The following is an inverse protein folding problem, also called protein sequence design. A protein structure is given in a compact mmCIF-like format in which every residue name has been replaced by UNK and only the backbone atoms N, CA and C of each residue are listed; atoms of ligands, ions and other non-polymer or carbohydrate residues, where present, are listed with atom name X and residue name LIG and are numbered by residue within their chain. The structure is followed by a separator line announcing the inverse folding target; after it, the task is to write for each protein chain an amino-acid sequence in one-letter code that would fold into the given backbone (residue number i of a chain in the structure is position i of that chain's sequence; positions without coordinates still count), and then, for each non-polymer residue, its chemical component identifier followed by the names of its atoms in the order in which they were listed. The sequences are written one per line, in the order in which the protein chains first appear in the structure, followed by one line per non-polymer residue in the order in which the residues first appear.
data_IF_293226531700
#
_entry.id   IF_293226531700
#
_cell.length_a   1.000
_cell.length_b   1.000
_cell.length_c   1.000
_cell.angle_alpha   90.00
_cell.angle_beta   90.00
_cell.angle_gamma   90.00
#
_symmetry.space_group_name_H-M   'P 1'
#
loop_
_entity.id
_entity.type
_entity.pdbx_description
1 polymer ?
#
# COMPACT_ATOMS: atom_id res chain seq x y z
N UNK A 1 24.16 6.36 9.60
CA UNK A 1 23.60 6.08 8.30
C UNK A 1 22.41 4.73 9.03
N UNK A 2 21.78 5.26 7.75
CA UNK A 2 20.41 4.21 7.34
C UNK A 2 20.47 3.40 6.55
N UNK A 3 20.79 2.29 7.42
CA UNK A 3 20.38 0.80 6.99
C UNK A 3 19.47 0.52 5.63
N UNK A 4 19.81 -0.10 4.51
CA UNK A 4 19.31 -0.74 3.48
C UNK A 4 18.19 -1.89 4.33
N UNK A 5 16.91 -1.86 4.02
CA UNK A 5 15.93 -2.92 4.70
C UNK A 5 15.78 -3.75 3.45
N UNK A 6 15.60 -3.24 1.92
CA UNK A 6 15.38 -4.00 1.06
C UNK A 6 16.39 -3.46 0.02
N UNK A 7 16.84 -4.05 -1.38
CA UNK A 7 17.26 -4.13 -2.69
C UNK A 7 16.92 -5.03 -3.71
N UNK A 8 16.26 -4.20 -4.68
CA UNK A 8 15.81 -4.88 -5.68
C UNK A 8 17.15 -4.71 -6.67
N UNK A 9 17.42 -6.10 -7.25
CA UNK A 9 18.11 -5.88 -8.67
C UNK A 9 17.48 -5.59 -9.77
N UNK A 10 17.60 -4.73 -10.35
CA UNK A 10 16.94 -4.78 -12.09
C UNK A 10 16.67 -6.24 -12.73
N UNK A 11 15.29 -6.58 -12.89
CA UNK A 11 14.65 -7.20 -13.58
C UNK A 11 13.87 -6.94 -14.54
N UNK A 12 13.39 -7.83 -15.68
CA UNK A 12 12.35 -7.49 -16.75
C UNK A 12 10.99 -8.85 -16.33
N UNK A 13 10.20 -7.97 -16.45
CA UNK A 13 8.85 -8.65 -16.31
C UNK A 13 7.53 -8.74 -17.59
N UNK A 14 7.66 -9.07 -17.93
CA UNK A 14 6.24 -9.17 -19.40
C UNK A 14 6.58 -7.64 -20.41
N UNK A 15 7.99 -8.07 -20.76
CA UNK A 15 8.64 -6.72 -21.39
C UNK A 15 8.55 -5.29 -20.81
N UNK A 16 8.60 -5.51 -19.41
CA UNK A 16 8.84 -4.44 -18.70
C UNK A 16 10.20 -4.42 -18.14
N UNK A 17 10.81 -3.31 -18.00
CA UNK A 17 12.06 -3.36 -17.34
C UNK A 17 11.72 -2.61 -15.62
N UNK A 18 12.04 -2.77 -14.79
CA UNK A 18 12.12 -2.35 -13.63
C UNK A 18 13.59 -2.51 -12.83
N UNK A 19 13.96 -1.49 -12.87
CA UNK A 19 15.58 -0.46 -12.61
C UNK A 19 15.77 -0.85 -11.12
N UNK A 20 17.17 -1.10 -10.76
CA UNK A 20 17.80 -1.07 -9.71
C UNK A 20 17.05 -0.40 -8.55
N UNK A 21 16.45 -0.78 -7.35
CA UNK A 21 16.60 0.75 -6.21
C UNK A 21 16.44 -0.23 -5.00
N UNK A 22 16.99 0.78 -3.90
CA UNK A 22 17.01 0.27 -2.40
C UNK A 22 15.88 0.91 -1.47
N UNK A 23 15.13 0.05 -0.81
CA UNK A 23 14.91 0.84 0.70
C UNK A 23 15.38 1.41 1.32
N UNK A 24 15.27 2.17 1.97
CA UNK A 24 16.25 2.92 3.14
C UNK A 24 15.10 2.93 4.55
N UNK A 25 15.29 2.78 5.75
CA UNK A 25 14.58 2.92 6.58
C UNK A 25 14.34 4.42 6.98
N UNK A 26 13.13 4.68 6.49
CA UNK A 26 12.26 5.41 7.41
C UNK A 26 11.93 6.42 5.76
N UNK A 27 11.77 5.50 4.76
CA UNK A 27 11.90 6.02 2.82
C UNK A 27 10.74 5.31 2.62
N UNK A 28 9.88 5.87 1.75
CA UNK A 28 9.25 5.73 0.47
C UNK A 28 9.50 5.41 -0.71
N UNK A 29 9.28 3.77 -1.25
CA UNK A 29 10.00 3.80 -2.72
C UNK A 29 8.60 3.99 -3.84
N UNK A 30 8.14 4.54 -4.07
CA UNK A 30 6.98 5.02 -4.90
C UNK A 30 7.16 4.95 -5.86
N UNK A 31 6.74 3.64 -7.01
CA UNK A 31 6.98 2.70 -8.45
C UNK A 31 5.34 3.22 -9.21
N UNK A 32 5.68 3.55 -10.20
CA UNK A 32 4.84 4.20 -11.01
C UNK A 32 5.11 3.04 -12.14
N UNK A 33 3.60 2.59 -12.71
CA UNK A 33 3.31 2.03 -13.77
C UNK A 33 2.64 2.69 -14.54
N UNK A 34 3.02 2.46 -15.72
CA UNK A 34 2.04 3.00 -17.03
C UNK A 34 1.02 2.45 -16.94
N UNK A 35 0.00 3.02 -17.58
CA UNK A 35 -1.38 2.62 -17.50
C UNK A 35 -1.60 1.35 -18.78
N UNK A 36 -0.54 1.42 -19.85
CA UNK A 36 -0.45 0.57 -21.21
C UNK A 36 1.03 0.52 -21.25
N UNK A 37 1.15 -1.03 -22.22
CA UNK A 37 2.07 -0.95 -22.27
C UNK A 37 2.39 -1.02 -23.82
N UNK A 38 3.28 -1.64 -24.44
CA UNK A 38 3.48 -0.79 -25.59
C UNK A 38 2.56 -1.25 -27.01
N UNK A 39 1.69 -2.28 -26.90
CA UNK A 39 0.63 -3.05 -27.99
C UNK A 39 -0.51 -2.32 -27.37
N UNK A 40 -0.23 -1.14 -26.32
CA UNK A 40 -1.64 -0.77 -25.88
C UNK A 40 -2.75 -1.57 -24.89
N UNK A 41 -1.88 -2.82 -24.42
CA UNK A 41 -2.81 -3.70 -23.65
C UNK A 41 -3.01 -2.93 -21.95
N UNK A 42 -3.89 -3.13 -21.17
CA UNK A 42 -3.72 -2.31 -20.07
C UNK A 42 -2.78 -2.86 -18.91
N UNK A 43 -2.17 -2.47 -18.19
CA UNK A 43 -1.01 -2.84 -17.60
C UNK A 43 -1.46 -3.01 -15.75
N UNK A 44 -1.53 -1.34 -15.41
CA UNK A 44 -1.93 -1.28 -14.18
C UNK A 44 -2.03 -2.15 -12.95
N UNK A 45 -3.38 -2.69 -12.79
CA UNK A 45 -3.19 -3.22 -11.11
C UNK A 45 -2.73 -4.80 -11.16
N UNK A 46 -2.82 -5.33 -12.09
CA UNK A 46 -2.48 -6.78 -12.48
C UNK A 46 -0.87 -6.80 -12.60
N UNK A 47 -0.28 -5.91 -13.21
CA UNK A 47 1.46 -5.60 -13.24
C UNK A 47 1.92 -5.28 -11.72
N UNK A 48 1.29 -4.23 -11.35
CA UNK A 48 0.98 -4.26 -9.57
C UNK A 48 1.35 -5.58 -9.13
N UNK A 49 0.10 -6.60 -8.55
CA UNK A 49 0.10 -7.74 -8.39
C UNK A 49 1.22 -8.51 -8.98
N UNK A 50 2.04 -8.47 -9.44
CA UNK A 50 2.86 -9.45 -9.63
C UNK A 50 4.03 -9.45 -9.16
N UNK A 51 4.58 -7.81 -9.41
CA UNK A 51 5.46 -6.61 -9.13
C UNK A 51 5.38 -7.33 -7.21
N UNK A 52 4.56 -7.08 -6.79
CA UNK A 52 4.14 -7.57 -5.28
C UNK A 52 4.92 -8.62 -5.04
N UNK A 53 4.21 -9.64 -5.82
CA UNK A 53 4.59 -11.27 -5.14
C UNK A 53 5.90 -11.42 -5.86
N UNK A 54 7.09 -10.75 -6.99
CA UNK A 54 7.99 -10.42 -7.06
C UNK A 54 8.88 -10.55 -5.87
N UNK A 55 8.74 -9.24 -5.18
CA UNK A 55 9.47 -8.65 -3.97
C UNK A 55 8.97 -9.30 -2.81
N UNK A 56 7.96 -9.71 -2.33
CA UNK A 56 7.64 -11.08 -1.19
C UNK A 56 8.42 -12.34 -1.57
N UNK A 57 8.46 -12.68 -3.02
CA UNK A 57 9.28 -13.85 -3.52
C UNK A 57 10.79 -13.72 -2.96
N UNK A 58 11.22 -12.27 -3.10
CA UNK A 58 12.72 -12.09 -2.80
C UNK A 58 13.24 -12.27 -1.35
N UNK A 59 12.23 -12.69 -0.29
CA UNK A 59 12.77 -12.49 0.72
C UNK A 59 12.11 -11.68 1.69
N UNK A 60 11.10 -10.72 1.10
CA UNK A 60 10.94 -9.50 2.06
C UNK A 60 9.72 -9.98 2.85
N UNK A 61 9.46 -9.82 4.10
CA UNK A 61 8.88 -9.85 5.24
C UNK A 61 7.64 -9.05 4.97
N UNK A 62 7.40 -8.12 4.27
CA UNK A 62 6.88 -7.07 3.77
C UNK A 62 5.11 -7.38 3.79
N UNK A 63 4.38 -7.52 4.60
CA UNK A 63 3.28 -7.45 4.55
C UNK A 63 2.46 -6.82 3.41
N UNK A 64 1.45 -7.41 2.31
CA UNK A 64 0.33 -6.25 1.29
C UNK A 64 -0.68 -5.94 2.27
N UNK A 65 -0.84 -4.25 1.77
CA UNK A 65 -1.72 -3.72 2.28
C UNK A 65 -3.27 -4.05 1.37
N UNK A 66 -3.15 -5.48 1.25
CA UNK A 66 -4.22 -5.97 0.54
C UNK A 66 -6.08 -5.88 0.90
N UNK A 67 -6.81 -4.88 0.55
CA UNK A 67 -8.47 -5.36 0.88
C UNK A 67 -8.89 -5.79 1.23
N UNK A 68 -9.62 -6.35 2.25
CA UNK A 68 -9.73 -7.58 2.80
C UNK A 68 -11.35 -7.68 2.35
N UNK A 69 -11.29 -8.47 2.09
CA UNK A 69 -12.97 -9.16 1.61
C UNK A 69 -13.73 -10.02 2.41
N UNK A 70 -14.28 -10.05 3.30
CA UNK A 70 -14.98 -11.40 4.02
C UNK A 70 -16.06 -11.70 3.07
N UNK A 71 -15.92 -13.27 3.10
CA UNK A 71 -16.65 -14.12 2.19
C UNK A 71 -18.02 -14.00 2.06
N UNK A 72 -19.11 -14.10 1.35
CA UNK A 72 -20.34 -13.76 1.38
C UNK A 72 -20.88 -14.17 1.93
N UNK A 73 -21.13 -15.72 2.62
CA UNK A 73 -22.20 -15.78 3.62
C UNK A 73 -21.71 -15.92 4.65
N UNK A 74 -20.13 -15.39 5.03
CA UNK A 74 -20.33 -15.29 6.42
C UNK A 74 -20.33 -13.36 6.75
N UNK A 75 -20.64 -12.72 5.83
CA UNK A 75 -20.99 -11.64 5.82
C UNK A 75 -22.13 -11.13 5.81
N UNK A 76 -23.17 -12.25 5.68
CA UNK A 76 -24.19 -12.49 5.42
C UNK A 76 -24.90 -12.86 7.08
N UNK A 77 -24.17 -13.13 8.11
CA UNK A 77 -24.35 -13.96 9.21
C UNK A 77 -23.26 -13.70 10.21
N UNK A 78 -22.39 -12.54 10.04
CA UNK A 78 -21.72 -12.33 11.09
C UNK A 78 -21.23 -10.61 10.52
N UNK A 79 -21.51 -10.08 9.98
CA UNK A 79 -20.68 -8.80 9.36
C UNK A 79 -20.05 -8.36 10.19
N UNK A 80 -18.43 -8.14 9.50
CA UNK A 80 -17.71 -7.57 10.45
C UNK A 80 -17.86 -6.61 10.97
N UNK A 81 -17.31 -5.96 12.31
CA UNK A 81 -17.16 -4.32 12.27
C UNK A 81 -15.60 -3.98 12.24
N UNK A 82 -15.06 -2.94 12.47
CA UNK A 82 -14.17 -2.35 12.28
C UNK A 82 -13.30 -3.03 13.36
N UNK A 83 -13.91 -2.76 14.92
CA UNK A 83 -13.30 -3.29 16.02
C UNK A 83 -12.56 -4.91 16.13
N UNK A 84 -13.71 -5.89 15.22
CA UNK A 84 -13.66 -7.06 15.51
C UNK A 84 -12.49 -7.29 14.34
N UNK A 85 -12.51 -6.52 13.29
CA UNK A 85 -11.06 -6.86 12.00
C UNK A 85 -9.85 -6.35 12.85
N UNK A 86 -9.84 -5.26 13.68
CA UNK A 86 -8.46 -4.87 14.19
C UNK A 86 -8.32 -5.87 15.51
N UNK A 87 -9.12 -6.09 16.30
CA UNK A 87 -8.57 -6.92 17.60
C UNK A 87 -8.80 -8.53 17.11
N UNK A 88 -9.47 -8.84 16.32
CA UNK A 88 -9.42 -10.34 16.11
C UNK A 88 -8.81 -10.64 14.67
N UNK A 89 -8.70 -10.06 14.51
CA UNK A 89 -7.88 -10.53 12.40
C UNK A 89 -6.58 -9.92 13.15
N UNK A 90 -6.42 -8.42 13.40
CA UNK A 90 -5.02 -7.89 13.27
C UNK A 90 -4.37 -8.53 14.47
N UNK A 91 -5.15 -8.56 15.46
CA UNK A 91 -4.66 -9.30 16.81
C UNK A 91 -4.06 -7.70 17.30
N UNK A 92 -5.08 -6.32 17.47
CA UNK A 92 -4.40 -5.49 17.78
C UNK A 92 -5.51 -4.95 18.88
N UNK A 93 -4.74 -4.43 20.53
CA UNK A 93 -5.46 -4.15 21.23
C UNK A 93 -6.19 -3.18 21.45
N UNK A 94 -7.46 -3.27 22.02
CA UNK A 94 -8.59 -2.39 22.05
C UNK A 94 -8.12 -0.31 22.17
N UNK A 95 -7.18 -0.36 22.83
CA UNK A 95 -6.54 1.06 22.91
C UNK A 95 -6.05 1.31 21.47
N UNK A 96 -5.07 0.89 21.09
CA UNK A 96 -4.72 1.00 19.69
C UNK A 96 -5.52 0.74 18.39
N UNK A 97 -6.78 -0.32 18.75
CA UNK A 97 -7.45 -0.17 17.87
C UNK A 97 -8.52 0.82 17.93
N UNK A 98 -8.76 1.82 19.09
CA UNK A 98 -9.45 2.78 18.42
C UNK A 98 -8.36 3.99 18.55
N UNK A 99 -7.50 4.21 18.84
CA UNK A 99 -6.84 5.04 18.30
C UNK A 99 -6.89 5.77 16.73
N UNK A 100 -6.50 4.21 16.11
CA UNK A 100 -6.24 3.86 14.77
C UNK A 100 -7.49 4.33 13.91
N UNK A 101 -8.79 3.48 14.34
CA UNK A 101 -9.98 4.20 14.03
C UNK A 101 -10.00 5.65 14.41
N UNK A 102 -10.05 6.03 15.62
CA UNK A 102 -10.35 7.65 15.57
C UNK A 102 -9.07 8.95 14.63
N UNK A 103 -7.95 8.41 14.11
CA UNK A 103 -6.97 8.59 13.21
C UNK A 103 -7.45 8.79 11.75
N UNK A 104 -8.56 7.86 11.32
CA UNK A 104 -8.77 7.60 10.38
C UNK A 104 -10.42 8.36 9.99
N UNK A 105 -11.11 8.97 11.15
CA UNK A 105 -12.33 9.25 11.35
C UNK A 105 -13.42 8.44 11.14
N UNK A 106 -13.52 7.28 11.85
CA UNK A 106 -14.09 6.10 11.44
C UNK A 106 -14.32 5.44 13.52
N UNK A 107 -15.22 4.44 13.23
CA UNK A 107 -16.21 4.24 14.30
C UNK A 107 -15.42 2.86 14.48
N UNK A 108 -15.48 2.08 15.66
CA UNK A 108 -15.00 0.76 15.90
C UNK A 108 -16.43 -0.14 15.16
N UNK A 109 -17.41 0.70 15.60
CA UNK A 109 -18.81 -0.19 15.59
C UNK A 109 -19.36 -0.16 14.07
N UNK A 110 -18.61 0.70 12.93
CA UNK A 110 -19.40 0.98 12.24
C UNK A 110 -18.76 -0.55 11.28
N UNK A 111 -19.36 -1.25 10.48
CA UNK A 111 -19.62 -2.24 9.99
C UNK A 111 -18.16 -2.52 8.49
N UNK A 112 -17.20 -2.82 8.17
CA UNK A 112 -16.19 -2.90 7.43
C UNK A 112 -16.40 -2.96 6.15
N UNK A 113 -17.75 -3.55 5.94
CA UNK A 113 -18.47 -3.36 4.18
C UNK A 113 -19.26 -2.12 3.93
N UNK A 114 -19.34 -1.41 5.06
CA UNK A 114 -19.94 0.40 5.00
C UNK A 114 -19.26 1.28 4.64
N UNK A 115 -17.83 0.73 5.60
CA UNK A 115 -16.82 1.72 4.68
C UNK A 115 -16.60 2.04 3.36
N UNK A 116 -15.95 3.57 3.36
CA UNK A 116 -15.93 3.20 1.46
C UNK A 116 -14.91 2.74 1.34
N UNK A 117 -14.51 2.49 -0.27
CA UNK A 117 -13.06 2.07 0.05
C UNK A 117 -11.72 2.44 0.09
N UNK A 118 -11.74 4.05 0.36
CA UNK A 118 -10.53 4.87 1.13
C UNK A 118 -10.34 4.55 2.02
N UNK A 119 -11.59 4.58 3.16
CA UNK A 119 -11.59 4.38 4.44
C UNK A 119 -10.94 2.75 5.15
N UNK A 120 -11.65 2.07 3.75
CA UNK A 120 -11.14 0.24 4.29
C UNK A 120 -9.53 0.32 4.25
N UNK A 121 -9.34 0.71 2.80
CA UNK A 121 -7.78 0.82 2.57
C UNK A 121 -6.79 1.23 3.53
N UNK A 122 -7.26 3.05 3.69
CA UNK A 122 -6.54 2.95 4.90
C UNK A 122 -6.63 2.43 6.70
N UNK A 123 -7.70 1.55 6.63
CA UNK A 123 -7.30 0.91 8.26
C UNK A 123 -6.56 0.33 7.65
N UNK A 124 -6.43 -0.73 6.84
CA UNK A 124 -5.36 -2.00 6.77
C UNK A 124 -4.10 -1.11 6.66
N UNK A 125 -3.91 -0.13 5.93
CA UNK A 125 -2.59 0.55 5.99
C UNK A 125 -2.16 0.61 7.66
N UNK A 126 -2.78 1.87 8.34
CA UNK A 126 -2.65 1.56 9.59
C UNK A 126 -2.57 0.61 10.61
N UNK A 127 -3.36 -0.32 10.53
CA UNK A 127 -3.02 -1.57 11.08
C UNK A 127 -1.98 -2.20 10.53
N UNK A 128 -1.76 -2.62 9.80
CA UNK A 128 -0.25 -2.97 8.81
C UNK A 128 0.73 -2.63 9.76
N UNK A 129 0.77 -0.65 9.50
CA UNK A 129 1.79 0.11 9.75
C UNK A 129 2.00 -0.34 11.47
N UNK A 130 0.82 -0.33 12.10
CA UNK A 130 0.82 -0.50 13.68
C UNK A 130 1.48 -1.94 14.38
N UNK A 131 1.81 -3.05 13.37
CA UNK A 131 2.43 -4.25 13.17
C UNK A 131 3.56 -4.78 13.04
N UNK A 132 4.04 -4.04 11.73
CA UNK A 132 5.12 -4.19 11.22
C UNK A 132 5.94 -2.56 10.72
N UNK A 133 7.39 -2.44 10.48
CA UNK A 133 7.96 -1.44 10.41
C UNK A 133 7.90 -0.90 8.51
N UNK A 134 7.44 -1.94 7.58
CA UNK A 134 7.59 -1.82 6.37
C UNK A 134 6.45 -2.72 5.65
N UNK A 135 5.81 -1.96 4.59
CA UNK A 135 4.81 -2.67 4.29
C UNK A 135 4.76 -2.45 2.74
N UNK A 136 4.22 -3.08 1.80
CA UNK A 136 3.50 -3.25 0.51
C UNK A 136 2.41 -2.43 0.38
N UNK A 137 2.03 -1.55 -0.25
CA UNK A 137 0.50 -0.61 -0.17
C UNK A 137 0.77 -0.53 -2.46
N UNK A 138 -0.78 0.18 -2.41
CA UNK A 138 -0.68 0.52 -3.08
C UNK A 138 -1.84 1.64 -3.59
N UNK A 139 -2.56 2.21 -4.37
CA UNK A 139 -3.20 3.41 -4.48
C UNK A 139 -4.51 3.17 -5.09
N UNK A 140 -4.35 2.11 -6.39
CA UNK A 140 -5.79 1.62 -7.58
C UNK A 140 -6.91 1.13 -6.80
N UNK A 141 -7.44 2.14 -6.99
CA UNK A 141 -8.94 2.31 -7.06
C UNK A 141 -9.95 3.32 -6.02
N UNK A 142 -8.66 3.90 -5.72
CA UNK A 142 -9.39 5.23 -5.03
C UNK A 142 -9.07 6.36 -5.81
N UNK A 143 -10.67 7.43 -5.82
CA UNK A 143 -10.28 8.63 -6.51
C UNK A 143 -9.26 9.77 -5.59
N UNK A 144 -8.72 10.98 -6.37
CA UNK A 144 -8.15 11.66 -6.09
C UNK A 144 -8.14 12.23 -4.88
N UNK A 145 -9.25 12.33 -4.18
CA UNK A 145 -9.11 12.96 -2.57
C UNK A 145 -9.05 11.86 -1.79
N UNK A 146 -8.93 10.62 -2.13
CA UNK A 146 -8.79 9.14 -1.71
C UNK A 146 -7.30 9.09 -1.62
N UNK A 147 -6.59 9.44 -2.55
CA UNK A 147 -5.41 8.99 -2.89
C UNK A 147 -4.68 10.32 -2.12
N UNK A 148 -4.84 11.87 -1.95
CA UNK A 148 -4.38 12.95 -0.77
C UNK A 148 -4.44 12.37 0.47
N UNK A 149 -5.31 11.64 1.01
CA UNK A 149 -5.99 11.41 2.34
C UNK A 149 -4.93 10.08 2.71
N UNK A 150 -4.77 8.89 1.75
CA UNK A 150 -3.43 8.06 2.23
C UNK A 150 -2.28 8.50 1.77
N UNK A 151 -1.96 8.99 1.00
CA UNK A 151 -0.51 9.81 1.11
C UNK A 151 -0.08 10.45 2.62
N UNK A 152 -1.02 11.58 2.96
CA UNK A 152 -0.93 11.80 4.02
C UNK A 152 -1.17 11.09 5.05
N UNK A 153 -1.35 9.63 5.35
CA UNK A 153 -1.43 8.70 6.19
C UNK A 153 -0.16 8.01 6.21
N UNK A 154 0.52 7.61 5.14
CA UNK A 154 1.38 6.82 4.70
C UNK A 154 2.98 7.57 5.00
N UNK A 155 2.87 9.42 4.50
CA UNK A 155 3.87 10.50 4.80
C UNK A 155 3.89 10.17 6.29
N UNK A 156 2.90 10.31 7.30
CA UNK A 156 2.96 10.55 8.79
C UNK A 156 3.34 8.97 9.01
N UNK A 157 3.12 8.08 8.83
CA UNK A 157 4.12 6.44 9.12
C UNK A 157 5.79 6.58 8.38
N UNK A 158 5.88 7.17 7.67
CA UNK A 158 7.57 7.41 6.67
C UNK A 158 7.96 8.16 8.07
N UNK A 159 7.35 9.65 8.15
CA UNK A 159 8.25 10.33 8.99
C UNK A 159 8.55 9.43 10.66
N UNK A 160 7.34 8.64 11.10
CA UNK A 160 7.89 8.26 12.04
C UNK A 160 8.61 6.93 12.14
N UNK A 161 9.69 6.96 11.23
CA UNK A 161 10.61 5.75 10.71
C UNK A 161 10.01 4.85 10.36
N UNK A 162 8.62 4.40 9.72
CA UNK A 162 8.17 3.54 9.11
C UNK A 162 8.70 3.46 7.86
N UNK A 163 8.91 2.67 6.90
CA UNK A 163 9.09 1.97 5.58
C UNK A 163 8.31 1.75 4.78
N UNK A 164 7.76 2.29 3.25
CA UNK A 164 7.00 1.20 2.41
C UNK A 164 7.48 1.49 0.84
N UNK A 165 6.84 0.01 0.24
CA UNK A 165 6.70 -0.05 -1.10
C UNK A 165 5.28 0.36 -1.76
N UNK A 166 5.30 1.34 -2.60
CA UNK A 166 3.91 1.98 -3.06
C UNK A 166 3.66 2.07 -4.28
N UNK A 167 2.54 1.31 -5.13
CA UNK A 167 2.56 1.36 -6.50
C UNK A 167 1.15 2.12 -6.42
N UNK A 168 1.19 3.40 -7.84
CA UNK A 168 0.75 3.82 -8.19
C UNK A 168 0.83 4.26 -9.34
N UNK A 169 -0.28 5.49 -10.15
CA UNK A 169 0.13 5.42 -12.19
C UNK A 169 0.52 6.52 -12.12
N UNK A 170 1.09 6.23 -13.54
CA UNK A 170 1.89 7.40 -14.07
C UNK A 170 1.46 8.70 -14.54
N UNK A 171 0.01 8.55 -14.36
CA UNK A 171 -0.91 10.03 -14.39
C UNK A 171 0.01 10.87 -13.75
N UNK A 172 0.83 11.08 -12.74
CA UNK A 172 1.46 11.52 -11.72
C UNK A 172 2.55 12.35 -12.29
N UNK A 173 3.11 14.02 -12.22
CA UNK A 173 4.04 14.14 -12.90
C UNK A 173 5.43 13.82 -11.68
N UNK A 174 6.31 12.72 -11.96
CA UNK A 174 7.32 12.30 -10.84
C UNK A 174 8.36 13.29 -10.62
N UNK A 175 8.37 14.87 -11.51
CA UNK A 175 8.84 15.35 -11.39
C UNK A 175 8.26 16.68 -9.94
N UNK A 176 7.05 16.44 -9.39
CA UNK A 176 6.41 16.98 -8.73
C UNK A 176 6.32 16.31 -7.34
N UNK A 177 7.45 15.12 -6.77
CA UNK A 177 7.13 14.57 -5.66
C UNK A 177 7.53 15.42 -4.46
N UNK A 178 6.05 15.73 -3.41
CA UNK A 178 6.83 16.69 -2.66
C UNK A 178 7.94 16.43 -1.47
N UNK A 179 7.80 15.39 -1.21
CA UNK A 179 8.35 14.95 -0.08
C UNK A 179 9.69 14.53 -0.22
N UNK A 180 10.92 14.48 0.62
CA UNK A 180 12.07 14.31 0.71
C UNK A 180 12.74 12.88 0.58
N UNK A 181 12.33 12.27 1.41
CA UNK A 181 12.03 10.71 2.19
C UNK A 181 11.00 9.61 0.91
N UNK A 182 10.48 10.40 -0.46
CA UNK A 182 10.06 9.61 -1.50
C UNK A 182 11.18 9.38 -2.24
N UNK A 183 10.83 8.03 -2.74
CA UNK A 183 12.14 7.80 -4.10
C UNK A 183 11.16 7.57 -5.09
N UNK A 184 10.92 8.59 -6.02
CA UNK A 184 9.78 7.86 -7.25
C UNK A 184 10.61 6.93 -8.01
N UNK A 185 9.81 5.80 -8.51
CA UNK A 185 10.89 5.07 -9.77
C UNK A 185 9.56 4.46 -10.96
N UNK A 186 10.09 5.44 -11.95
CA UNK A 186 9.59 5.11 -13.18
C UNK A 186 9.87 4.05 -13.93
N UNK A 187 8.92 2.46 -14.30
CA UNK A 187 9.19 1.65 -14.76
C UNK A 187 8.94 1.63 -16.68
N UNK A 188 10.02 1.34 -16.74
CA UNK A 188 9.35 2.02 -18.66
C UNK A 188 9.45 0.27 -19.29
N UNK A 189 8.22 0.59 -20.47
CA UNK A 189 8.21 -0.89 -21.73
C UNK A 189 10.08 -0.73 -22.08
N UNK A 190 10.06 -2.56 -22.41
CA UNK A 190 11.35 -2.42 -22.56
C UNK A 190 10.72 -2.32 -24.53
N UNK A 191 12.20 -1.77 -25.25
CA UNK A 191 11.80 -1.24 -26.76
C UNK A 191 12.23 -2.34 -27.16
#
# INVERSE_FOLDING_TARGET
MTSSIFHNKEFEINGISIPEFELKNGNLIRIYIPNFDIESSPLGFDLAIELIKCFQNQKTDFPWAKNYRQHTVMKLLTPLSVGKYLTNKMRIDESNAKRIAEEIGISLKDKLEHLSFTNRKALIIKALFHKNDSIILDYYGVDAKGIEFLESLVNSEIENGKSAIAFDRLEFKIDQEPYCNIVPIAIKNCS
#
